data_IF_090900541470
#
_entry.id   IF_090900541470
#
_cell.length_a   1.000
_cell.length_b   1.000
_cell.length_c   1.000
_cell.angle_alpha   90.00
_cell.angle_beta   90.00
_cell.angle_gamma   90.00
#
_symmetry.space_group_name_H-M   'P 1'
#
loop_
_entity.id
_entity.type
_entity.pdbx_description
1 polymer ?
#
# COMPACT_ATOMS: atom_id res chain seq x y z
N UNK A 1 -19.94 49.27 1.67
CA UNK A 1 -18.60 48.41 1.60
C UNK A 1 -19.51 46.91 1.19
N UNK A 2 -18.41 46.95 -0.08
CA UNK A 2 -18.76 45.22 -0.88
C UNK A 2 -18.01 44.70 0.47
N UNK A 3 -18.76 43.71 0.78
CA UNK A 3 -18.23 42.68 1.34
C UNK A 3 -16.92 41.48 0.24
N UNK A 4 -15.19 41.93 0.25
CA UNK A 4 -14.87 40.63 -0.21
C UNK A 4 -14.98 39.60 0.44
N UNK A 5 -15.91 39.04 -0.93
CA UNK A 5 -15.75 37.30 -0.72
C UNK A 5 -14.81 36.79 -0.62
N UNK A 6 -14.02 36.22 0.33
CA UNK A 6 -12.84 35.47 0.46
C UNK A 6 -12.69 34.84 -0.80
N UNK A 7 -12.29 34.83 -2.02
CA UNK A 7 -12.20 34.21 -3.32
C UNK A 7 -11.38 32.23 -2.81
N UNK A 8 -11.88 31.30 -3.21
CA UNK A 8 -11.96 30.18 -2.75
C UNK A 8 -9.90 29.94 -3.14
N UNK A 9 -9.14 29.70 -2.47
CA UNK A 9 -7.97 29.53 -2.89
C UNK A 9 -8.00 28.65 -4.09
N UNK A 10 -7.19 28.92 -5.05
CA UNK A 10 -6.53 27.78 -6.09
C UNK A 10 -5.81 27.05 -5.79
N UNK A 11 -5.86 26.17 -4.92
CA UNK A 11 -5.44 25.10 -3.99
C UNK A 11 -6.44 23.46 -4.16
N UNK A 12 -5.33 22.24 -4.20
CA UNK A 12 -6.24 21.24 -4.39
C UNK A 12 -6.08 20.97 -2.82
N UNK A 13 -7.49 20.19 -2.70
CA UNK A 13 -7.19 20.04 -1.18
C UNK A 13 -7.52 18.29 -0.70
N UNK A 14 -6.92 17.72 -0.69
CA UNK A 14 -5.78 16.87 -0.25
C UNK A 14 -6.76 15.97 1.36
N UNK A 15 -7.54 14.79 1.65
CA UNK A 15 -7.95 14.51 2.15
C UNK A 15 -7.33 13.30 2.69
N UNK A 16 -6.33 12.81 3.55
CA UNK A 16 -5.41 12.11 3.90
C UNK A 16 -3.66 12.48 3.74
N UNK A 17 -3.13 12.32 4.54
CA UNK A 17 -1.68 12.26 4.61
C UNK A 17 -0.88 11.00 5.02
N UNK A 18 -1.63 10.14 4.40
CA UNK A 18 -0.75 8.89 4.16
C UNK A 18 -0.14 8.81 2.44
N UNK A 19 0.40 7.95 2.18
CA UNK A 19 2.03 8.11 1.15
C UNK A 19 1.03 8.53 -0.15
N UNK A 20 -0.17 8.19 -0.32
CA UNK A 20 -0.66 8.44 -1.71
C UNK A 20 -1.11 9.85 -1.11
N UNK A 21 -1.46 10.08 -0.59
CA UNK A 21 -1.97 12.03 -0.41
C UNK A 21 -0.76 12.62 -0.09
N UNK A 22 0.30 12.14 0.08
CA UNK A 22 2.19 12.81 0.51
C UNK A 22 2.09 13.16 -1.13
N UNK A 23 2.35 11.90 -1.99
CA UNK A 23 2.73 12.28 -3.44
C UNK A 23 2.06 12.57 -4.38
N UNK A 24 0.61 12.58 -4.09
CA UNK A 24 -0.51 13.61 -4.73
C UNK A 24 -0.25 15.05 -4.67
N UNK A 25 0.06 15.25 -3.53
CA UNK A 25 0.71 16.82 -3.08
C UNK A 25 1.83 16.98 -3.97
N UNK A 26 2.93 16.53 -3.37
CA UNK A 26 4.38 16.70 -4.06
C UNK A 26 3.96 16.88 -5.35
N UNK A 27 3.39 15.78 -6.34
CA UNK A 27 3.57 15.85 -7.85
C UNK A 27 2.69 16.79 -8.32
N UNK A 28 1.61 17.68 -7.14
CA UNK A 28 0.96 18.75 -7.69
C UNK A 28 1.73 19.71 -7.62
N UNK A 29 2.78 20.24 -6.65
CA UNK A 29 3.74 21.37 -6.57
C UNK A 29 4.48 21.37 -7.45
N UNK A 30 5.39 20.16 -7.74
CA UNK A 30 6.17 19.57 -9.21
C UNK A 30 5.79 20.31 -10.28
N UNK A 31 4.58 20.42 -10.60
CA UNK A 31 3.56 21.08 -11.74
C UNK A 31 2.85 22.34 -11.91
N UNK A 32 3.60 22.90 -10.32
CA UNK A 32 3.00 23.96 -10.21
C UNK A 32 1.57 24.76 -9.40
N UNK A 33 0.90 23.37 -9.09
CA UNK A 33 -0.19 23.81 -8.63
C UNK A 33 -0.37 23.69 -7.11
N UNK A 34 -0.96 24.80 -6.05
CA UNK A 34 -0.87 24.95 -5.00
C UNK A 34 -1.49 23.08 -4.26
N UNK A 35 -0.98 22.43 -2.96
CA UNK A 35 -2.37 21.81 -2.40
C UNK A 35 -2.25 21.77 -0.91
N UNK A 36 -3.10 21.47 -0.30
CA UNK A 36 -3.31 21.32 1.08
C UNK A 36 -3.24 20.06 1.46
N UNK A 37 -3.01 19.50 2.53
CA UNK A 37 -3.00 18.27 3.04
C UNK A 37 -3.58 18.09 4.53
N UNK A 38 -4.96 17.68 4.79
CA UNK A 38 -5.61 17.62 5.71
C UNK A 38 -5.52 15.90 6.32
N UNK A 39 -4.87 16.08 7.60
CA UNK A 39 -4.26 14.46 7.63
C UNK A 39 -4.91 14.18 9.19
N UNK A 40 -6.22 13.20 9.69
CA UNK A 40 -6.39 13.04 10.83
C UNK A 40 -5.13 12.58 11.92
N UNK A 41 -4.13 12.04 11.23
CA UNK A 41 -3.35 11.71 12.41
C UNK A 41 -4.18 10.58 13.42
N UNK A 42 -3.34 9.73 14.33
CA UNK A 42 -1.69 10.05 14.55
C UNK A 42 -0.96 8.74 13.80
N UNK A 43 0.20 9.68 13.54
CA UNK A 43 1.06 9.11 12.66
C UNK A 43 1.80 7.05 12.96
N UNK A 44 1.37 6.74 14.55
CA UNK A 44 1.77 5.14 15.16
C UNK A 44 0.77 4.28 14.50
N UNK A 45 -0.50 4.59 13.59
CA UNK A 45 -1.15 3.70 13.54
C UNK A 45 -1.46 3.73 11.79
N UNK A 46 -0.28 4.27 11.30
CA UNK A 46 -0.69 5.28 9.59
C UNK A 46 -0.25 3.74 9.23
N UNK A 47 -0.95 3.15 8.20
CA UNK A 47 -0.50 2.16 7.38
C UNK A 47 0.56 2.27 6.85
N UNK A 48 1.02 3.55 6.07
CA UNK A 48 1.62 3.81 4.95
C UNK A 48 3.13 4.16 5.86
N UNK A 49 3.29 4.46 7.64
CA UNK A 49 4.27 4.66 7.56
C UNK A 49 4.88 2.79 8.66
N UNK A 50 3.64 2.34 8.96
CA UNK A 50 3.69 0.77 9.09
C UNK A 50 4.02 -0.31 8.32
N UNK A 51 4.22 -0.01 6.35
CA UNK A 51 4.08 -0.57 5.88
C UNK A 51 5.58 -2.08 5.33
N UNK A 52 5.40 -2.84 4.76
CA UNK A 52 7.01 -3.53 5.28
C UNK A 52 8.39 -3.36 4.67
N UNK A 53 8.00 -2.13 3.78
CA UNK A 53 9.11 -1.12 3.15
C UNK A 53 9.74 -1.70 1.95
N UNK A 54 9.28 -2.66 1.46
CA UNK A 54 9.48 -3.22 0.05
C UNK A 54 8.63 -2.42 -1.02
N UNK A 55 9.57 -2.16 -2.02
CA UNK A 55 9.03 -1.70 -3.36
C UNK A 55 8.92 -3.28 -4.45
N UNK A 56 7.94 -3.44 -4.46
CA UNK A 56 8.33 -5.01 -5.14
C UNK A 56 7.22 -4.62 -6.37
N UNK A 57 7.93 -4.44 -7.68
CA UNK A 57 7.35 -4.05 -8.90
C UNK A 57 6.47 -5.10 -9.35
N UNK A 58 5.14 -5.11 -10.14
CA UNK A 58 4.65 -6.96 -10.69
C UNK A 58 4.08 -7.50 -9.36
N UNK A 59 4.00 -7.35 -8.19
CA UNK A 59 3.61 -7.87 -7.05
C UNK A 59 1.45 -8.35 -7.31
N UNK A 60 1.61 -9.78 -7.18
CA UNK A 60 0.53 -9.97 -7.52
C UNK A 60 -0.90 -9.39 -6.70
N UNK A 61 -2.20 -9.23 -7.53
CA UNK A 61 -3.12 -8.81 -6.62
C UNK A 61 -3.25 -10.24 -5.58
N UNK A 62 -4.48 -9.52 -4.26
CA UNK A 62 -5.09 -10.58 -3.18
C UNK A 62 -5.93 -11.87 -4.12
N UNK A 63 -6.79 -11.30 -5.15
CA UNK A 63 -8.02 -12.02 -5.47
C UNK A 63 -7.07 -12.80 -6.73
N UNK A 64 -7.10 -14.43 -6.47
CA UNK A 64 -6.47 -15.08 -7.38
C UNK A 64 -7.26 -15.98 -7.37
N UNK A 65 -7.30 -17.23 -8.38
CA UNK A 65 -7.98 -18.39 -8.57
C UNK A 65 -8.00 -19.40 -7.87
N UNK A 66 -7.05 -19.43 -7.33
CA UNK A 66 -5.95 -20.48 -6.23
C UNK A 66 -6.94 -19.94 -4.51
N UNK A 67 -7.76 -19.28 -4.48
CA UNK A 67 -8.25 -18.64 -3.59
C UNK A 67 -9.51 -19.37 -2.66
N UNK A 68 -10.11 -19.38 -3.62
CA UNK A 68 -11.51 -19.90 -3.42
C UNK A 68 -11.35 -21.59 -2.86
N UNK A 69 -10.84 -22.40 -3.60
CA UNK A 69 -10.72 -23.04 -3.20
C UNK A 69 -9.65 -24.05 -1.93
N UNK A 70 -9.43 -22.98 -1.26
CA UNK A 70 -8.74 -22.90 0.38
C UNK A 70 -8.97 -22.21 0.99
N UNK A 71 -10.42 -21.39 0.51
CA UNK A 71 -10.93 -21.02 0.99
C UNK A 71 -10.80 -21.40 2.73
N UNK A 72 -12.04 -21.99 2.67
CA UNK A 72 -12.42 -22.88 3.68
C UNK A 72 -11.11 -23.55 5.03
N UNK A 73 -10.17 -24.51 4.39
CA UNK A 73 -9.41 -24.71 4.92
C UNK A 73 -7.99 -23.33 5.46
N UNK A 74 -7.94 -21.81 5.23
CA UNK A 74 -7.45 -20.92 5.30
C UNK A 74 -8.26 -20.27 6.63
N UNK A 75 -9.76 -20.69 6.33
CA UNK A 75 -10.12 -20.01 7.66
C UNK A 75 -9.99 -20.61 9.06
N UNK A 76 -10.04 -21.98 8.82
CA UNK A 76 -9.86 -22.93 9.60
C UNK A 76 -8.13 -23.12 10.30
N UNK A 77 -7.80 -22.80 9.19
CA UNK A 77 -6.36 -23.17 10.18
C UNK A 77 -5.52 -22.12 10.77
N UNK A 78 -5.67 -22.21 11.64
CA UNK A 78 -5.18 -21.42 12.67
C UNK A 78 -3.41 -20.56 11.88
N UNK A 79 -3.01 -21.05 11.36
CA UNK A 79 -1.32 -20.97 11.03
C UNK A 79 -1.92 -20.08 9.32
N UNK A 80 -3.02 -19.86 9.17
CA UNK A 80 -3.17 -19.18 7.82
C UNK A 80 -2.83 -17.95 7.80
N UNK A 81 -1.93 -17.19 6.54
CA UNK A 81 -2.02 -15.64 6.83
C UNK A 81 -3.12 -14.85 6.93
N UNK A 82 -4.44 -15.58 6.24
CA UNK A 82 -5.40 -14.92 6.05
C UNK A 82 -6.40 -15.07 7.16
N UNK A 83 -6.82 -14.05 8.49
CA UNK A 83 -7.67 -14.50 9.11
C UNK A 83 -9.25 -13.66 9.35
N UNK A 84 -10.31 -14.21 9.02
CA UNK A 84 -11.62 -13.73 9.55
C UNK A 84 -12.22 -14.19 10.84
N UNK A 85 -12.41 -13.32 11.63
CA UNK A 85 -13.22 -13.76 13.22
C UNK A 85 -14.56 -13.62 12.65
N UNK A 86 -15.36 -14.67 13.11
CA UNK A 86 -16.99 -14.54 13.09
C UNK A 86 -17.38 -13.43 13.66
N UNK A 87 -18.13 -12.87 12.65
CA UNK A 87 -19.17 -11.94 13.00
C UNK A 87 -19.66 -11.52 12.22
N UNK A 88 -20.78 -11.09 12.48
CA UNK A 88 -21.85 -10.67 11.67
C UNK A 88 -21.72 -9.21 10.80
N UNK A 89 -21.34 -9.34 9.54
CA UNK A 89 -21.25 -8.01 8.69
C UNK A 89 -21.68 -7.87 7.54
N UNK A 90 -22.64 -7.63 7.29
CA UNK A 90 -23.31 -7.01 5.74
C UNK A 90 -22.46 -6.33 4.84
N UNK A 91 -21.58 -5.30 5.32
CA UNK A 91 -20.80 -4.81 4.19
C UNK A 91 -19.11 -6.02 3.63
N UNK A 92 -18.92 -6.99 5.24
CA UNK A 92 -17.95 -7.92 5.00
C UNK A 92 -18.77 -8.38 3.75
N UNK A 93 -20.11 -9.36 4.54
CA UNK A 93 -20.36 -10.42 3.66
C UNK A 93 -20.53 -9.78 1.37
N UNK A 94 -21.17 -8.76 1.59
CA UNK A 94 -21.32 -8.32 0.43
C UNK A 94 -19.51 -8.01 -0.44
N UNK A 95 -18.15 -7.75 0.62
CA UNK A 95 -17.15 -7.95 0.14
C UNK A 95 -16.50 -8.80 -0.68
N UNK A 96 -17.02 -9.79 0.70
CA UNK A 96 -16.34 -11.19 0.46
C UNK A 96 -16.88 -11.86 -1.25
N UNK A 97 -18.59 -11.69 -1.44
CA UNK A 97 -19.24 -12.43 -2.65
C UNK A 97 -18.66 -11.26 -3.73
N UNK A 98 -18.05 -10.08 -3.63
CA UNK A 98 -17.52 -9.49 -4.85
C UNK A 98 -16.17 -10.02 -5.43
N UNK A 99 -15.54 -9.88 -3.78
CA UNK A 99 -13.77 -10.76 -3.89
C UNK A 99 -13.78 -11.83 -4.43
N UNK A 100 -14.91 -13.01 -4.10
CA UNK A 100 -15.18 -14.52 -5.13
C UNK A 100 -15.31 -14.16 -5.79
N UNK A 101 -16.55 -12.93 -6.94
CA UNK A 101 -16.43 -12.54 -8.56
C UNK A 101 -15.30 -12.48 -9.02
N UNK A 102 -13.97 -11.84 -8.09
CA UNK A 102 -12.49 -11.18 -8.75
C UNK A 102 -11.72 -12.68 -8.59
N UNK A 103 -11.51 -13.52 -7.92
CA UNK A 103 -11.31 -14.54 -8.00
C UNK A 103 -11.28 -15.94 -9.16
N UNK A 104 -11.13 -15.03 -10.42
CA UNK A 104 -11.42 -15.71 -12.15
C UNK A 104 -9.63 -15.43 -12.64
N UNK A 105 -9.28 -16.57 -13.51
CA UNK A 105 -7.94 -16.47 -14.14
C UNK A 105 -7.88 -14.96 -15.21
N UNK A 106 -9.31 -14.60 -15.79
CA UNK A 106 -9.47 -13.87 -16.51
C UNK A 106 -8.86 -11.85 -15.68
N UNK A 107 -9.69 -12.05 -14.52
CA UNK A 107 -9.07 -10.94 -13.98
C UNK A 107 -8.30 -10.86 -13.48
N UNK A 108 -7.60 -11.82 -12.51
CA UNK A 108 -6.20 -12.18 -11.99
C UNK A 108 -5.25 -11.31 -13.07
N UNK A 109 -5.44 -12.35 -14.89
CA UNK A 109 -4.55 -11.85 -15.75
C UNK A 109 -4.28 -10.13 -16.14
N UNK A 110 -5.75 -9.79 -15.97
CA UNK A 110 -5.41 -7.51 -15.98
C UNK A 110 -5.30 -7.37 -15.11
N UNK A 111 -5.48 -7.56 -14.14
CA UNK A 111 -5.08 -7.12 -12.40
C UNK A 111 -3.63 -6.98 -12.58
N UNK A 112 -2.59 -8.65 -13.01
CA UNK A 112 -1.58 -8.32 -12.51
C UNK A 112 -0.79 -7.25 -14.35
N UNK A 113 -1.58 -7.40 -15.39
CA UNK A 113 -0.98 -5.84 -15.83
C UNK A 113 -1.18 -5.02 -16.03
N UNK A 114 -2.60 -4.52 -15.58
CA UNK A 114 -2.47 -2.95 -15.08
C UNK A 114 -1.83 -2.80 -13.52
N UNK A 115 -1.46 -3.76 -12.89
CA UNK A 115 -0.22 -3.34 -11.36
C UNK A 115 0.75 -2.94 -11.39
N UNK A 116 1.34 -4.08 -13.22
CA UNK A 116 2.51 -3.75 -13.64
C UNK A 116 2.94 -2.94 -14.45
N UNK A 117 1.89 -1.95 -15.07
CA UNK A 117 1.70 -0.91 -15.58
C UNK A 117 2.00 0.16 -14.68
N UNK A 118 1.02 0.23 -13.45
CA UNK A 118 1.11 1.02 -12.89
C UNK A 118 2.49 1.47 -11.75
N UNK A 119 2.84 -0.18 -11.27
CA UNK A 119 4.49 -0.28 -10.81
C UNK A 119 5.42 0.29 -12.04
N UNK A 120 5.21 0.25 -13.26
CA UNK A 120 6.52 0.81 -13.83
C UNK A 120 6.27 2.16 -13.61
N UNK A 121 5.15 2.61 -13.66
CA UNK A 121 5.00 4.15 -13.71
C UNK A 121 5.90 4.59 -12.19
N UNK A 122 5.07 4.15 -11.00
CA UNK A 122 6.13 4.13 -9.94
C UNK A 122 7.43 4.25 -9.81
N UNK A 123 7.93 3.20 -10.37
CA UNK A 123 9.58 2.57 -10.30
C UNK A 123 10.35 4.45 -10.75
N UNK A 124 9.93 4.65 -11.88
CA UNK A 124 10.34 5.63 -12.80
C UNK A 124 9.92 6.72 -11.80
N UNK A 125 9.31 7.03 -10.64
CA UNK A 125 9.57 8.38 -10.11
C UNK A 125 9.96 7.79 -9.19
N UNK A 126 9.96 6.64 -8.39
CA UNK A 126 10.98 6.67 -7.40
C UNK A 126 12.33 6.91 -7.52
N UNK A 127 13.29 6.74 -8.76
CA UNK A 127 14.62 7.14 -8.55
C UNK A 127 14.50 8.42 -8.89
N UNK A 128 13.61 9.26 -9.35
CA UNK A 128 13.92 11.00 -9.23
C UNK A 128 13.45 11.04 -8.09
N UNK A 129 12.67 10.54 -7.27
CA UNK A 129 12.71 10.78 -5.98
C UNK A 129 13.78 10.58 -5.00
N UNK A 130 14.42 9.62 -5.42
CA UNK A 130 15.52 8.81 -4.42
C UNK A 130 16.96 10.16 -4.89
N UNK A 131 17.19 10.88 -5.76
CA UNK A 131 17.62 12.41 -6.42
C UNK A 131 17.49 13.53 -5.67
N UNK A 132 15.93 13.25 -5.96
CA UNK A 132 15.49 15.09 -4.85
C UNK A 132 15.53 14.72 -3.23
N UNK A 133 14.81 13.92 -2.70
CA UNK A 133 15.53 13.84 -1.41
C UNK A 133 16.56 12.82 -0.64
N UNK A 134 17.06 12.48 -1.21
CA UNK A 134 18.30 11.71 -1.33
C UNK A 134 18.77 11.01 0.33
N UNK A 135 19.29 10.71 1.29
CA UNK A 135 19.49 9.73 1.89
C UNK A 135 18.36 9.65 3.01
N UNK A 136 17.61 11.05 2.94
CA UNK A 136 16.64 11.44 3.76
C UNK A 136 14.97 10.35 3.78
N UNK A 137 15.09 10.03 2.03
CA UNK A 137 13.86 9.17 1.70
C UNK A 137 14.58 7.42 1.77
N UNK A 138 15.77 6.88 2.81
CA UNK A 138 16.03 5.83 2.92
C UNK A 138 15.82 4.55 1.75
N UNK A 139 15.51 5.20 0.20
CA UNK A 139 15.66 4.79 -0.82
C UNK A 139 16.56 4.15 -1.26
N UNK A 140 16.56 2.58 -1.62
CA UNK A 140 17.96 1.80 -1.53
C UNK A 140 17.41 0.58 -2.20
N UNK A 141 18.05 0.76 -3.88
CA UNK A 141 17.82 -0.43 -4.64
C UNK A 141 18.52 -1.34 -4.83
N UNK A 142 17.94 -2.25 -3.35
CA UNK A 142 18.62 -3.74 -3.03
C UNK A 142 18.10 -4.93 -3.76
N UNK A 143 16.84 -4.56 -4.50
CA UNK A 143 16.25 -5.95 -4.63
C UNK A 143 15.44 -6.35 -3.94
N UNK A 144 14.43 -7.31 -4.40
CA UNK A 144 13.58 -7.97 -2.94
C UNK A 144 13.58 -9.07 -3.48
N UNK A 145 13.07 -10.00 -2.77
CA UNK A 145 13.31 -11.45 -3.05
C UNK A 145 11.99 -12.11 -2.72
N UNK A 146 11.90 -13.24 -3.28
CA UNK A 146 10.89 -14.43 -3.03
C UNK A 146 11.45 -15.22 -2.57
N UNK A 147 11.21 -15.85 -1.25
CA UNK A 147 12.16 -16.76 -0.72
C UNK A 147 11.45 -18.66 -0.46
N UNK A 148 11.21 -19.44 -1.09
CA UNK A 148 10.89 -20.79 -0.63
C UNK A 148 11.66 -21.86 0.34
N UNK A 149 10.51 -22.71 0.66
CA UNK A 149 11.41 -24.04 1.40
C UNK A 149 10.45 -25.21 0.93
N UNK A 150 8.80 -25.05 -0.29
CA UNK A 150 8.74 -26.06 -0.74
C UNK A 150 8.54 -26.00 -2.57
N UNK A 151 8.56 -27.33 -2.79
CA UNK A 151 7.95 -27.38 -4.52
C UNK A 151 7.15 -26.59 -4.74
N UNK A 152 5.89 -26.37 -3.86
CA UNK A 152 5.46 -25.71 -4.40
C UNK A 152 5.44 -23.96 -4.18
N UNK A 153 6.02 -23.77 -2.77
CA UNK A 153 6.54 -22.36 -2.94
C UNK A 153 7.25 -22.21 -4.74
N UNK A 154 7.79 -22.59 -4.64
CA UNK A 154 9.02 -23.15 -5.66
C UNK A 154 7.91 -22.52 -7.19
N UNK A 155 7.16 -23.13 -7.74
CA UNK A 155 6.05 -23.16 -8.37
C UNK A 155 5.31 -22.07 -8.56
N UNK A 156 4.95 -21.44 -7.40
CA UNK A 156 4.25 -20.37 -7.70
C UNK A 156 4.83 -19.08 -7.41
N UNK A 157 6.49 -19.14 -7.11
CA UNK A 157 7.49 -18.59 -7.80
C UNK A 157 7.87 -18.19 -9.07
N UNK A 158 7.70 -19.33 -9.66
CA UNK A 158 8.29 -19.41 -11.29
C UNK A 158 7.32 -19.15 -12.19
N UNK A 159 6.18 -19.29 -11.75
CA UNK A 159 4.88 -18.55 -12.32
C UNK A 159 4.40 -17.08 -12.17
N UNK A 160 4.97 -15.98 -11.56
CA UNK A 160 4.87 -15.62 -11.03
C UNK A 160 5.83 -14.36 -11.66
N UNK A 161 7.42 -15.19 -12.14
CA UNK A 161 8.73 -15.04 -13.20
C UNK A 161 8.24 -14.40 -14.23
N UNK A 162 7.33 -15.47 -14.65
CA UNK A 162 6.69 -15.29 -16.30
C UNK A 162 5.50 -14.48 -16.51
N UNK A 163 5.36 -13.95 -15.46
CA UNK A 163 4.26 -12.65 -15.46
C UNK A 163 5.62 -11.11 -15.44
N UNK A 164 6.28 -11.46 -14.47
CA UNK A 164 6.87 -10.12 -14.61
C UNK A 164 7.88 -9.96 -15.70
N UNK A 165 8.57 -11.30 -16.08
CA UNK A 165 9.27 -10.93 -17.19
C UNK A 165 8.47 -10.12 -18.46
N UNK A 166 7.20 -10.71 -18.57
CA UNK A 166 6.00 -10.30 -19.50
C UNK A 166 5.70 -8.92 -19.45
N UNK A 167 6.24 -7.96 -18.48
CA UNK A 167 5.78 -6.98 -18.07
C UNK A 167 7.34 -6.10 -18.13
N UNK A 168 8.41 -6.60 -18.76
CA UNK A 168 9.72 -6.36 -18.85
C UNK A 168 10.57 -6.40 -17.28
N UNK A 169 10.05 -6.51 -16.31
CA UNK A 169 11.14 -6.72 -14.87
C UNK A 169 11.56 -7.38 -14.69
N UNK A 170 13.12 -7.41 -14.87
CA UNK A 170 14.26 -8.56 -14.53
C UNK A 170 14.05 -9.16 -13.21
N UNK A 171 14.71 -10.53 -13.13
CA UNK A 171 14.90 -11.51 -11.70
C UNK A 171 15.80 -12.24 -12.17
N UNK A 172 16.57 -12.62 -10.81
CA UNK A 172 17.89 -13.27 -11.17
C UNK A 172 17.21 -14.69 -10.07
N UNK A 173 17.47 -16.43 -10.42
CA UNK A 173 17.29 -17.19 -9.46
C UNK A 173 18.47 -17.63 -8.98
N UNK A 174 18.03 -17.95 -7.42
CA UNK A 174 19.50 -18.55 -6.51
C UNK A 174 18.62 -19.47 -6.46
N UNK A 175 19.80 -20.34 -6.04
CA UNK A 175 19.38 -21.61 -5.54
C UNK A 175 20.22 -21.62 -4.04
N UNK A 176 18.95 -22.45 -3.12
CA UNK A 176 19.11 -22.52 -1.58
C UNK A 176 20.48 -22.04 -0.67
N UNK A 177 21.73 -23.38 -1.57
CA UNK A 177 22.75 -22.79 -1.41
C UNK A 177 23.44 -21.77 -2.11
N UNK A 178 23.21 -21.01 -3.20
CA UNK A 178 23.89 -19.70 -3.44
C UNK A 178 23.10 -18.76 -2.19
N UNK A 179 22.34 -18.61 -2.18
CA UNK A 179 21.54 -18.01 -1.53
C UNK A 179 22.74 -17.50 -0.21
N UNK A 180 22.65 -18.62 0.60
CA UNK A 180 23.15 -18.98 1.73
C UNK A 180 24.62 -18.84 1.99
N UNK A 181 25.04 -18.76 0.88
CA UNK A 181 26.52 -18.13 0.63
C UNK A 181 26.26 -16.97 0.42
N UNK A 182 25.67 -16.07 -0.16
CA UNK A 182 25.65 -14.58 -0.06
C UNK A 182 25.01 -14.16 1.37
N UNK A 183 24.17 -14.54 1.90
CA UNK A 183 23.76 -14.09 3.09
C UNK A 183 23.36 -15.46 4.30
N UNK A 184 24.61 -15.68 5.14
CA UNK A 184 24.13 -16.98 5.69
C UNK A 184 22.98 -17.01 6.35
N UNK A 185 21.96 -15.93 6.95
CA UNK A 185 20.94 -16.17 7.75
C UNK A 185 20.09 -17.12 7.95
N UNK A 186 20.05 -16.99 6.14
CA UNK A 186 18.73 -18.11 5.87
C UNK A 186 19.05 -19.41 6.25
N UNK A 187 17.77 -20.32 6.93
CA UNK A 187 17.74 -21.39 6.86
C UNK A 187 18.39 -22.72 5.82
N UNK A 188 18.86 -23.27 6.22
CA UNK A 188 19.41 -24.92 5.47
C UNK A 188 18.55 -25.52 4.56
N UNK A 189 16.83 -25.20 5.23
CA UNK A 189 15.48 -26.15 4.59
C UNK A 189 15.31 -25.16 3.31
N UNK A 190 15.57 -23.79 2.89
CA UNK A 190 15.16 -23.09 1.87
C UNK A 190 15.89 -23.60 0.71
N UNK A 191 15.36 -24.05 -0.24
CA UNK A 191 15.48 -25.02 -1.44
C UNK A 191 15.96 -23.48 -2.45
N UNK A 192 15.72 -22.00 -2.32
CA UNK A 192 15.83 -21.09 -3.51
C UNK A 192 14.95 -19.76 -2.58
N UNK A 193 15.06 -18.76 -3.97
CA UNK A 193 15.01 -17.56 -4.11
C UNK A 193 14.42 -17.15 -5.43
N UNK A 194 13.89 -16.04 -5.66
CA UNK A 194 13.79 -15.10 -6.61
C UNK A 194 14.48 -13.50 -6.59
N UNK A 195 15.41 -13.44 -7.29
CA UNK A 195 15.56 -11.73 -6.76
C UNK A 195 14.66 -10.89 -7.64
N UNK A 196 13.83 -9.91 -7.48
CA UNK A 196 13.34 -9.24 -8.37
C UNK A 196 14.34 -7.69 -8.26
N UNK A 197 14.91 -7.70 -9.49
CA UNK A 197 15.82 -6.47 -9.50
C UNK A 197 15.79 -4.84 -9.81
N UNK A 198 14.37 -5.17 -10.34
CA UNK A 198 13.68 -3.43 -10.14
C UNK A 198 13.36 -3.10 -8.90
N UNK A 199 13.23 -4.20 -7.47
CA UNK A 199 12.80 -4.07 -6.26
C UNK A 199 13.65 -2.80 -6.02
N UNK A 200 13.43 -2.29 -4.08
CA UNK A 200 13.82 -1.24 -3.59
C UNK A 200 13.57 -1.90 -2.68
N UNK A 201 13.76 -1.14 -1.22
CA UNK A 201 14.09 -1.34 0.11
C UNK A 201 14.17 0.18 1.01
N UNK A 202 12.95 0.33 2.05
CA UNK A 202 13.09 1.76 2.22
C UNK A 202 12.45 1.58 3.79
N UNK A 203 13.18 2.67 4.66
CA UNK A 203 11.75 3.28 5.96
C UNK A 203 10.67 3.77 5.58
N UNK A 204 9.54 3.15 5.33
CA UNK A 204 8.33 4.21 4.69
C UNK A 204 7.95 5.14 6.32
N UNK A 205 8.36 5.41 7.07
CA UNK A 205 8.40 6.30 7.96
C UNK A 205 9.52 7.19 7.70
N UNK A 206 10.26 6.93 7.35
CA UNK A 206 11.33 7.58 6.78
C UNK A 206 11.13 8.72 5.84
N UNK A 207 10.37 8.15 4.76
CA UNK A 207 9.93 8.48 3.35
C UNK A 207 8.94 9.38 3.38
N UNK A 208 7.78 8.71 4.01
CA UNK A 208 6.83 9.93 4.49
C UNK A 208 7.30 11.22 5.23
N UNK A 209 8.45 10.89 6.00
CA UNK A 209 8.43 12.20 6.82
C UNK A 209 9.65 13.32 5.67
N UNK A 210 10.41 12.43 5.00
CA UNK A 210 11.46 13.07 3.86
C UNK A 210 10.14 13.70 2.54
N UNK A 211 9.57 13.02 1.94
CA UNK A 211 8.06 13.71 1.40
C UNK A 211 7.31 14.90 1.97
N UNK A 212 7.18 14.64 3.35
CA UNK A 212 6.55 15.93 3.93
C UNK A 212 7.16 16.97 4.07
N UNK A 213 8.16 17.10 4.26
CA UNK A 213 9.13 18.24 4.75
C UNK A 213 9.00 18.85 3.57
N UNK A 214 9.76 18.56 1.99
CA UNK A 214 9.91 18.70 0.77
C UNK A 214 8.45 19.49 0.03
N UNK A 215 7.07 18.90 0.80
CA UNK A 215 5.93 19.87 0.63
C UNK A 215 6.08 21.00 1.08
N UNK A 216 6.56 21.26 2.44
CA UNK A 216 6.84 22.07 2.83
C UNK A 216 7.39 23.03 2.10
N UNK A 217 8.78 22.94 1.34
CA UNK A 217 9.75 23.59 1.46
C UNK A 217 8.83 23.97 -0.29
N UNK A 218 8.26 23.20 -0.84
CA UNK A 218 7.47 23.42 -2.12
C UNK A 218 6.96 24.38 -2.03
N UNK A 219 6.03 25.40 -0.37
CA UNK A 219 5.04 25.92 0.06
C UNK A 219 3.86 25.63 -0.05
N UNK A 220 3.58 23.91 -0.52
CA UNK A 220 2.78 23.10 0.32
C UNK A 220 2.13 22.82 1.67
N UNK A 221 0.93 23.22 1.96
CA UNK A 221 0.47 23.18 3.11
C UNK A 221 -0.21 21.71 4.01
N UNK A 222 0.55 21.26 5.30
CA UNK A 222 0.29 20.03 5.52
C UNK A 222 -0.96 20.45 7.00
N UNK A 223 -1.77 19.99 7.56
CA UNK A 223 -3.11 20.49 8.50
C UNK A 223 -2.55 18.31 9.13
N UNK A 224 -2.29 18.69 10.18
CA UNK A 224 -1.77 17.49 11.05
C UNK A 224 -2.66 17.25 12.08
N UNK A 225 -3.55 16.07 12.53
CA UNK A 225 -4.72 16.13 13.66
C UNK A 225 -5.89 16.67 13.08
N UNK A 226 -6.09 16.87 11.99
CA UNK A 226 -7.51 17.32 11.37
C UNK A 226 -7.86 16.50 10.58
N UNK A 227 -9.42 15.76 10.99
CA UNK A 227 -10.28 14.96 10.80
C UNK A 227 -11.14 15.74 10.03
N UNK A 228 -10.96 15.35 8.31
CA UNK A 228 -12.48 15.47 8.08
C UNK A 228 -13.47 14.19 8.22
N UNK A 229 -15.17 15.28 9.05
CA UNK A 229 -15.77 14.62 9.18
C UNK A 229 -16.81 14.27 8.00
N UNK A 230 -17.15 15.63 7.03
CA UNK A 230 -18.13 15.88 6.03
C UNK A 230 -17.54 16.41 4.85
N UNK A 231 -17.61 16.29 3.64
CA UNK A 231 -17.72 17.18 2.58
C UNK A 231 -18.83 17.38 1.73
N UNK A 232 -18.65 18.59 1.25
CA UNK A 232 -20.22 19.04 0.74
C UNK A 232 -19.24 19.79 -0.44
N UNK A 233 -20.66 20.37 -1.70
CA UNK A 233 -19.94 20.82 -2.72
C UNK A 233 -20.61 22.36 -2.24
N UNK A 234 -20.43 23.43 -2.30
CA UNK A 234 -21.58 24.84 -2.55
C UNK A 234 -21.13 25.18 -4.40
N UNK A 235 -21.73 26.04 -4.51
CA UNK A 235 -21.46 26.89 -5.30
C UNK A 235 -20.09 27.61 -5.94
N UNK A 236 -19.01 27.53 -4.99
CA UNK A 236 -17.80 28.23 -4.80
C UNK A 236 -16.87 26.98 -4.73
N UNK A 237 -17.16 25.39 -4.61
CA UNK A 237 -16.33 24.84 -4.84
C UNK A 237 -16.70 23.36 -3.56
N UNK A 238 -15.58 23.09 -3.36
CA UNK A 238 -15.75 22.06 -2.34
C UNK A 238 -15.07 22.24 -0.88
N UNK A 239 -16.20 22.09 0.03
CA UNK A 239 -15.94 22.22 1.88
C UNK A 239 -15.61 20.95 2.27
N UNK A 240 -14.23 21.00 3.07
CA UNK A 240 -14.11 19.79 3.78
C UNK A 240 -14.83 20.33 5.52
N UNK A 241 -15.60 19.55 6.39
CA UNK A 241 -15.77 19.97 7.54
C UNK A 241 -14.51 19.28 8.67
N UNK A 242 -13.93 20.03 9.44
CA UNK A 242 -12.90 18.74 10.46
C UNK A 242 -13.72 19.05 11.72
N UNK A 243 -12.78 17.91 12.29
CA UNK A 243 -13.86 17.57 13.77
C UNK A 243 -13.81 18.76 14.78
N UNK A 244 -12.72 19.87 14.23
CA UNK A 244 -13.06 21.11 15.37
C UNK A 244 -13.78 21.72 14.95
N UNK A 245 -15.00 22.11 13.64
CA UNK A 245 -15.35 22.93 13.09
C UNK A 245 -15.32 23.36 12.32
N UNK A 246 -13.41 23.95 12.05
CA UNK A 246 -13.55 24.40 10.76
C UNK A 246 -13.70 24.18 9.41
N UNK A 247 -14.36 24.91 8.46
CA UNK A 247 -14.34 24.28 7.31
C UNK A 247 -12.89 24.78 6.22
N UNK A 248 -12.59 23.82 5.97
CA UNK A 248 -11.93 24.23 4.53
C UNK A 248 -12.24 24.25 3.14
N UNK A 249 -12.01 25.00 2.57
CA UNK A 249 -12.37 25.50 1.07
C UNK A 249 -11.93 25.42 0.08
N UNK A 250 -11.98 24.45 -0.93
CA UNK A 250 -11.06 24.83 -2.42
C UNK A 250 -11.73 24.29 -3.40
N UNK A 251 -11.51 24.94 -4.87
CA UNK A 251 -12.01 24.24 -6.21
C UNK A 251 -11.52 22.82 -6.79
N UNK A 252 -10.73 22.39 -5.99
CA UNK A 252 -10.18 21.28 -6.16
C UNK A 252 -10.11 20.16 -5.26
N UNK A 253 -10.82 18.80 -5.24
CA UNK A 253 -10.20 17.92 -4.17
C UNK A 253 -10.25 16.44 -4.27
N UNK A 254 -9.18 16.05 -3.91
CA UNK A 254 -8.61 14.58 -3.90
C UNK A 254 -8.53 14.03 -2.35
N UNK A 255 -9.31 12.43 -2.53
CA UNK A 255 -9.66 12.23 -1.43
C UNK A 255 -9.39 10.91 -1.39
N UNK A 256 -7.89 11.03 -0.92
CA UNK A 256 -6.88 9.74 -0.27
C UNK A 256 -6.90 9.09 0.58
N UNK A 257 -7.82 8.64 1.55
CA UNK A 257 -8.21 9.15 3.53
C UNK A 257 -7.98 7.21 3.50
N UNK A 258 -7.53 6.96 2.55
CA UNK A 258 -7.24 4.86 2.88
C UNK A 258 -8.47 4.37 3.04
N UNK A 259 -9.13 3.61 4.27
CA UNK A 259 -9.37 2.80 4.67
C UNK A 259 -11.22 3.54 5.34
N UNK A 260 -11.05 4.74 5.69
CA UNK A 260 -11.82 6.24 5.72
C UNK A 260 -12.13 6.36 4.73
N UNK A 261 -11.90 6.37 3.21
CA UNK A 261 -12.39 6.89 2.59
C UNK A 261 -14.03 6.56 1.81
N UNK A 262 -13.97 5.13 2.75
CA UNK A 262 -15.73 4.77 2.49
C UNK A 262 -16.97 5.66 3.06
N UNK A 263 -16.26 6.34 4.44
CA UNK A 263 -17.40 6.91 4.42
C UNK A 263 -17.40 8.47 3.79
N UNK A 264 -16.84 8.61 3.28
CA UNK A 264 -16.70 10.32 2.66
C UNK A 264 -16.69 9.87 0.99
N UNK A 265 -16.60 8.92 0.70
CA UNK A 265 -16.75 8.54 -1.06
C UNK A 265 -18.08 9.24 -1.47
N UNK A 266 -19.20 9.11 -1.03
CA UNK A 266 -20.59 8.79 -1.10
C UNK A 266 -20.87 10.41 -1.51
N UNK A 267 -19.71 11.78 -1.04
CA UNK A 267 -20.20 13.27 -1.04
C UNK A 267 -19.72 13.52 -2.26
N UNK A 268 -18.90 12.48 -2.79
CA UNK A 268 -18.30 12.81 -4.14
C UNK A 268 -18.60 12.09 -5.13
N UNK A 269 -19.57 11.08 -5.01
CA UNK A 269 -20.77 10.73 -6.10
C UNK A 269 -20.39 9.07 -6.23
N UNK A 270 -19.17 8.76 -5.41
CA UNK A 270 -17.94 7.30 -5.54
C UNK A 270 -18.90 6.34 -4.33
N UNK A 271 -18.67 5.19 -4.75
CA UNK A 271 -19.13 3.81 -4.06
C UNK A 271 -17.67 2.96 -4.50
N UNK A 272 -17.16 2.59 -3.15
CA UNK A 272 -15.96 1.89 -3.03
C UNK A 272 -16.45 0.39 -2.09
N UNK A 273 -16.17 -0.90 -2.99
CA UNK A 273 -16.38 -2.10 -1.91
C UNK A 273 -14.88 -2.55 -1.38
N UNK A 274 -14.84 -1.77 -0.25
CA UNK A 274 -13.22 -1.70 0.44
C UNK A 274 -13.87 -2.33 1.75
N UNK A 275 -13.01 -3.46 2.38
CA UNK A 275 -13.11 -3.16 3.74
C UNK A 275 -11.40 -3.31 4.28
N UNK A 276 -11.09 -2.88 5.43
CA UNK A 276 -10.01 -2.75 6.76
C UNK A 276 -9.52 -3.79 6.55
N UNK A 277 -8.23 -4.49 6.26
CA UNK A 277 -7.47 -5.43 6.46
C UNK A 277 -6.44 -5.52 7.19
N UNK A 278 -6.59 -5.90 8.16
CA UNK A 278 -5.24 -6.13 9.63
C UNK A 278 -4.27 -6.27 9.18
N UNK A 279 -2.97 -5.67 9.25
CA UNK A 279 -1.80 -5.93 9.30
C UNK A 279 -0.41 -5.62 10.50
N UNK A 280 0.36 -6.62 10.40
CA UNK A 280 1.27 -6.64 11.54
C UNK A 280 2.15 -6.41 11.38
N UNK A 281 3.47 -5.82 12.21
CA UNK A 281 4.73 -6.14 11.77
C UNK A 281 5.00 -6.20 13.34
N UNK A 282 6.75 -6.82 13.92
CA UNK A 282 7.55 -6.83 14.19
C UNK A 282 9.10 -5.96 13.90
N UNK A 283 9.51 -5.15 15.15
CA UNK A 283 10.98 -4.83 14.63
C UNK A 283 11.60 -5.33 15.77
N UNK A 284 12.85 -5.96 15.18
CA UNK A 284 13.64 -7.02 16.11
C UNK A 284 14.86 -6.51 15.75
N UNK A 285 15.76 -6.70 16.58
CA UNK A 285 17.01 -6.39 17.23
C UNK A 285 17.94 -7.80 16.80
N UNK A 286 18.25 -8.05 16.07
CA UNK A 286 18.56 -9.76 15.23
C UNK A 286 20.45 -9.58 15.11
N UNK A 287 20.73 -10.57 16.01
CA UNK A 287 22.56 -10.63 15.78
C UNK A 287 22.67 -11.14 13.91
N UNK A 288 23.16 -11.23 13.37
CA UNK A 288 23.31 -11.85 11.76
C UNK A 288 21.77 -11.66 11.10
N UNK A 289 21.26 -10.86 11.00
CA UNK A 289 20.31 -10.39 10.19
C UNK A 289 20.23 -10.42 9.07
N UNK A 290 19.23 -10.85 8.09
CA UNK A 290 19.46 -11.19 6.62
C UNK A 290 19.99 -9.28 6.09
N UNK A 291 21.03 -9.54 5.07
CA UNK A 291 20.83 -8.47 4.20
C UNK A 291 19.89 -8.11 2.80
N UNK A 292 19.34 -9.12 2.67
CA UNK A 292 18.61 -8.76 1.86
C UNK A 292 16.99 -8.80 2.35
N UNK A 293 16.06 -7.49 1.63
CA UNK A 293 14.42 -7.69 1.84
C UNK A 293 13.81 -8.84 1.38
N UNK A 294 12.87 -9.48 1.59
CA UNK A 294 13.10 -10.96 1.37
C UNK A 294 10.84 -10.84 1.64
N UNK A 295 10.37 -11.93 0.88
CA UNK A 295 8.70 -12.51 0.80
C UNK A 295 9.14 -14.23 1.14
N UNK A 296 8.81 -14.13 2.21
CA UNK A 296 8.70 -15.72 2.63
C UNK A 296 7.27 -16.42 1.73
N UNK A 297 7.30 -16.97 0.98
CA UNK A 297 6.15 -17.53 0.17
C UNK A 297 4.80 -17.99 0.40
N UNK A 298 5.33 -19.47 1.57
CA UNK A 298 4.71 -19.97 2.21
C UNK A 298 3.84 -19.14 3.58
N UNK A 299 4.83 -18.54 4.26
CA UNK A 299 3.92 -17.67 5.66
C UNK A 299 3.22 -16.76 5.22
N UNK A 300 3.62 -15.90 3.83
CA UNK A 300 3.65 -14.74 3.15
C UNK A 300 4.14 -13.52 3.66
N UNK A 301 5.15 -13.55 4.63
CA UNK A 301 5.47 -12.70 5.45
C UNK A 301 7.07 -12.07 4.37
N UNK A 302 7.04 -10.38 5.03
CA UNK A 302 7.95 -9.59 4.58
C UNK A 302 8.94 -9.21 5.92
N UNK A 303 10.28 -9.73 5.09
CA UNK A 303 11.25 -9.32 5.93
C UNK A 303 12.06 -8.18 5.15
N UNK A 304 12.51 -7.37 6.21
CA UNK A 304 13.12 -5.95 5.33
C UNK A 304 14.10 -5.26 6.24
N UNK A 305 15.50 -5.33 6.37
CA UNK A 305 16.51 -4.68 7.07
C UNK A 305 16.18 -3.31 7.03
N UNK A 306 16.18 -2.71 8.00
CA UNK A 306 16.05 -1.22 8.20
C UNK A 306 17.27 -0.85 9.31
N UNK A 307 17.95 -0.59 8.87
CA UNK A 307 19.25 0.13 9.81
C UNK A 307 19.73 -1.52 10.48
N UNK A 308 20.04 -0.88 11.94
CA UNK A 308 20.41 -1.91 12.75
C UNK A 308 19.18 -2.92 13.26
N UNK A 309 17.78 -2.48 12.96
CA UNK A 309 16.85 -3.33 13.08
C UNK A 309 16.23 -4.54 11.72
N UNK A 310 15.49 -5.25 12.12
CA UNK A 310 14.73 -5.92 11.20
C UNK A 310 13.31 -5.89 11.43
N UNK A 311 12.30 -5.76 10.15
CA UNK A 311 10.94 -5.80 9.98
C UNK A 311 10.42 -7.10 9.82
N UNK A 312 9.90 -7.60 10.62
CA UNK A 312 8.85 -8.98 10.19
C UNK A 312 7.76 -8.05 10.14
N UNK A 313 7.05 -8.52 8.81
CA UNK A 313 5.49 -8.11 8.59
C UNK A 313 4.69 -9.23 7.39
N UNK A 314 3.79 -8.82 8.05
CA UNK A 314 2.47 -9.72 7.20
C UNK A 314 1.46 -10.04 7.99
N UNK A 315 0.71 -10.73 7.93
CA UNK A 315 -0.87 -11.38 8.37
C UNK A 315 -1.83 -10.71 7.62
N UNK A 316 -3.05 -10.81 7.41
CA UNK A 316 -4.07 -10.22 6.55
C UNK A 316 -5.69 -10.65 7.45
N UNK A 317 -5.85 -9.85 8.33
CA UNK A 317 -7.10 -9.97 9.18
C UNK A 317 -8.17 -8.99 8.85
N UNK A 318 -9.35 -9.35 8.34
CA UNK A 318 -10.18 -9.27 8.48
C UNK A 318 -11.57 -9.05 9.70
N UNK A 319 -11.14 -7.89 10.63
CA UNK A 319 -11.22 -8.05 12.12
C UNK A 319 -12.36 -6.43 12.08
N UNK A 320 -12.25 -5.58 11.18
CA UNK A 320 -13.16 -4.53 11.12
C UNK A 320 -12.28 -3.21 11.49
N UNK A 321 -12.62 -2.07 11.78
CA UNK A 321 -11.88 -0.70 12.22
C UNK A 321 -11.66 -0.63 13.24
N UNK A 322 -10.34 -1.67 13.83
CA UNK A 322 -9.57 -1.74 15.29
C UNK A 322 -8.60 -1.81 14.72
N UNK A 323 -7.71 -1.11 15.86
CA UNK A 323 -6.08 -1.24 16.15
C UNK A 323 -5.75 -2.05 17.49
N UNK A 324 -6.49 -2.83 17.84
CA UNK A 324 -6.01 -4.27 19.38
C UNK A 324 -5.05 -4.96 18.72
N UNK A 325 -4.00 -5.40 19.19
CA UNK A 325 -2.72 -6.25 18.85
C UNK A 325 -3.71 -7.64 19.02
N UNK A 326 -2.99 -8.45 18.31
CA UNK A 326 -4.05 -10.03 18.34
C UNK A 326 -2.48 -11.33 18.72
N UNK A 327 -2.03 -11.25 20.28
CA UNK A 327 -0.87 -12.09 20.02
C UNK A 327 -0.76 -13.21 19.13
N UNK A 328 -2.28 -13.75 18.69
CA UNK A 328 -1.22 -15.41 18.37
C UNK A 328 -1.39 -15.31 16.78
N UNK A 329 -1.77 -13.63 16.42
CA UNK A 329 -1.71 -13.37 15.31
C UNK A 329 -0.05 -13.04 14.71
N UNK A 330 0.76 -12.47 15.89
CA UNK A 330 1.91 -11.72 15.92
C UNK A 330 2.57 -13.41 15.97
N UNK A 331 2.31 -14.31 17.31
CA UNK A 331 3.02 -15.51 17.35
C UNK A 331 3.25 -16.23 16.17
N UNK A 332 2.23 -16.23 15.41
CA UNK A 332 2.57 -16.72 14.21
C UNK A 332 3.16 -16.35 13.00
N UNK A 333 2.98 -14.84 12.84
CA UNK A 333 3.94 -13.90 12.41
C UNK A 333 5.24 -14.49 11.97
N UNK A 334 5.87 -14.51 13.97
CA UNK A 334 7.21 -14.82 14.38
C UNK A 334 7.50 -16.26 13.82
N UNK A 335 6.51 -17.53 14.17
CA UNK A 335 6.66 -18.71 13.83
C UNK A 335 6.90 -19.03 12.31
N UNK A 336 6.35 -17.98 11.41
CA UNK A 336 6.43 -18.16 10.07
C UNK A 336 7.96 -17.64 9.68
N UNK A 337 8.65 -16.57 10.39
CA UNK A 337 9.84 -16.12 10.15
C UNK A 337 10.78 -16.74 10.47
N UNK A 338 10.81 -17.27 11.64
CA UNK A 338 11.77 -18.02 12.36
C UNK A 338 11.79 -19.27 11.59
N UNK A 339 11.00 -19.94 10.73
CA UNK A 339 11.16 -21.44 10.03
C UNK A 339 12.39 -21.54 9.29
N UNK A 340 12.53 -19.79 8.54
CA UNK A 340 13.60 -19.43 7.73
C UNK A 340 14.73 -18.89 7.80
N UNK A 341 14.44 -17.89 8.90
CA UNK A 341 15.84 -17.43 9.78
C UNK A 341 15.60 -17.63 11.03
N UNK A 342 16.32 -18.58 11.32
CA UNK A 342 16.47 -19.52 12.94
C UNK A 342 17.25 -18.71 13.79
N UNK A 343 17.48 -17.58 13.29
CA UNK A 343 18.33 -16.60 14.24
C UNK A 343 17.32 -15.70 15.32
N UNK A 344 16.06 -15.35 14.74
CA UNK A 344 14.75 -15.14 15.94
C UNK A 344 14.97 -15.58 16.78
N UNK A 345 15.09 -16.59 16.89
CA UNK A 345 14.49 -17.32 18.57
C UNK A 345 15.61 -16.00 19.64
N UNK A 346 16.43 -16.14 19.10
CA UNK A 346 17.90 -15.10 20.13
C UNK A 346 17.29 -13.59 19.66
N UNK A 347 16.20 -12.92 18.81
CA UNK A 347 16.46 -11.61 18.88
C UNK A 347 14.93 -10.83 19.80
N UNK A 348 15.88 -9.53 20.04
CA UNK A 348 15.17 -8.64 20.88
C UNK A 348 13.82 -8.05 19.98
N UNK A 349 12.60 -8.44 20.68
CA UNK A 349 11.39 -7.63 19.91
C UNK A 349 11.71 -6.07 20.78
N UNK A 350 11.94 -5.01 19.58
CA UNK A 350 11.97 -3.70 19.62
C UNK A 350 10.58 -3.08 19.88
N UNK A 351 9.43 -3.48 19.03
CA UNK A 351 8.68 -2.68 18.57
C UNK A 351 7.36 -3.56 18.10
N UNK A 352 6.24 -3.18 18.35
CA UNK A 352 4.72 -4.10 17.61
C UNK A 352 3.92 -3.29 17.25
N UNK A 353 3.35 -3.13 15.79
CA UNK A 353 2.66 -2.42 14.95
C UNK A 353 1.64 -2.92 14.48
N UNK A 354 0.03 -2.45 14.51
CA UNK A 354 -0.72 -2.87 13.62
C UNK A 354 -1.69 -1.90 12.71
N UNK A 355 -1.74 -1.68 11.60
CA UNK A 355 -2.66 -0.48 10.34
C UNK A 355 -3.39 -1.65 9.86
N UNK A 356 -4.30 -0.81 9.33
CA UNK A 356 -5.57 -0.95 8.01
C UNK A 356 -4.60 -0.94 6.91
N UNK A 357 -4.93 -2.11 6.58
CA UNK A 357 -4.79 -1.93 4.50
C UNK A 357 -5.92 -1.71 4.19
N UNK A 358 -6.38 -0.47 2.72
CA UNK A 358 -7.85 -0.22 2.44
C UNK A 358 -7.58 -1.26 1.60
N UNK A 359 -8.68 -2.48 1.54
CA UNK A 359 -8.48 -4.11 0.63
C UNK A 359 -9.88 -3.64 -0.51
N UNK A 360 -9.33 -3.73 -1.64
CA UNK A 360 -10.82 -3.62 -2.57
C UNK A 360 -11.44 -4.78 -2.83
N UNK A 361 -12.53 -5.14 -3.04
CA UNK A 361 -12.90 -6.64 -3.29
C UNK A 361 -11.87 -6.82 -4.63
N UNK A 362 -11.67 -6.11 -5.61
CA UNK A 362 -11.02 -6.32 -6.91
C UNK A 362 -10.22 -6.56 -6.85
N UNK A 363 -9.06 -6.57 -5.59
CA UNK A 363 -7.82 -6.49 -5.43
C UNK A 363 -6.75 -5.11 -6.27
N UNK A 364 -7.50 -4.17 -7.36
CA UNK A 364 -7.23 -3.24 -7.44
C UNK A 364 -7.71 -1.79 -6.88
N UNK A 365 -6.77 -0.66 -6.96
CA UNK A 365 -6.79 0.81 -6.15
C UNK A 365 -8.07 1.00 -7.50
N UNK A 366 -8.79 1.96 -6.26
CA UNK A 366 -9.83 2.93 -7.06
C UNK A 366 -9.00 4.17 -7.36
N UNK A 367 -8.76 4.94 -8.40
CA UNK A 367 -7.94 6.02 -8.63
C UNK A 367 -9.02 6.77 -9.57
N UNK A 368 -9.40 7.76 -9.66
CA UNK A 368 -10.11 9.03 -10.96
C UNK A 368 -10.85 9.49 -10.30
N UNK A 369 -11.89 10.21 -11.21
CA UNK A 369 -12.64 11.51 -11.20
C UNK A 369 -14.18 10.99 -10.18
N UNK A 370 -13.88 11.78 -9.19
CA UNK A 370 -15.43 11.97 -8.72
C UNK A 370 -16.64 12.43 -9.17
N UNK A 371 -17.34 13.15 -8.41
CA UNK A 371 -17.86 14.90 -8.93
C UNK A 371 -16.94 15.52 -8.96
N UNK A 372 -17.74 16.32 -10.24
CA UNK A 372 -17.22 17.59 -10.99
C UNK A 372 -16.16 18.23 -10.25
N UNK A 373 -14.59 18.51 -10.37
CA UNK A 373 -13.75 18.78 -9.31
C UNK A 373 -13.38 18.28 -8.01
N UNK A 374 -13.77 16.71 -8.07
CA UNK A 374 -12.92 15.92 -7.10
C UNK A 374 -12.50 14.33 -7.93
N UNK A 375 -11.45 14.23 -7.25
CA UNK A 375 -10.87 13.19 -7.62
C UNK A 375 -10.48 11.74 -6.31
N UNK A 376 -10.42 10.81 -6.72
CA UNK A 376 -10.15 9.60 -5.52
C UNK A 376 -9.13 8.80 -5.87
N UNK A 377 -8.54 8.29 -4.69
CA UNK A 377 -6.99 7.59 -5.00
C UNK A 377 -7.17 6.78 -3.50
N UNK A 378 -7.80 5.68 -3.54
CA UNK A 378 -7.96 4.98 -2.52
C UNK A 378 -7.96 3.21 -2.75
N UNK A 379 -8.11 2.74 -2.37
CA UNK A 379 -7.96 0.87 -2.06
C UNK A 379 -6.52 -0.06 -2.54
N UNK A 380 -5.85 0.68 -2.31
CA UNK A 380 -4.10 0.20 -2.93
C UNK A 380 -3.65 -1.39 -1.99
N UNK A 381 -4.67 -1.75 -1.06
CA UNK A 381 -4.41 -2.80 -0.17
C UNK A 381 -2.94 -2.73 0.49
N UNK A 382 -2.28 -4.02 0.08
CA UNK A 382 -0.65 -3.83 0.33
C UNK A 382 0.53 -3.20 -0.36
N UNK A 383 0.01 -2.24 -1.50
CA UNK A 383 0.63 -2.22 -2.36
C UNK A 383 0.66 -0.62 -2.27
N UNK A 384 0.26 0.13 -1.67
CA UNK A 384 0.08 1.57 -1.16
C UNK A 384 1.59 2.11 -1.34
N UNK A 385 2.68 1.54 -0.32
CA UNK A 385 3.73 2.38 -1.25
C UNK A 385 4.57 2.29 -2.48
N UNK A 386 4.29 1.13 -3.05
CA UNK A 386 4.51 0.70 -4.22
C UNK A 386 4.03 1.47 -5.44
N UNK A 387 3.01 2.00 -5.23
CA UNK A 387 1.95 2.36 -6.30
C UNK A 387 1.42 4.23 -5.94
N UNK A 388 2.15 4.43 -5.05
CA UNK A 388 2.11 5.92 -4.67
C UNK A 388 2.04 6.77 -5.66
N UNK A 389 3.38 6.93 -6.24
CA UNK A 389 4.57 7.77 -7.24
C UNK A 389 3.23 7.81 -8.57
N UNK A 390 3.12 6.32 -9.15
CA UNK A 390 1.90 6.14 -10.19
C UNK A 390 0.69 7.08 -10.41
N UNK A 391 -0.07 6.57 -9.03
CA UNK A 391 -1.08 7.25 -8.67
C UNK A 391 -1.02 8.47 -8.45
N UNK A 392 -0.63 9.23 -8.12
CA UNK A 392 -0.07 10.46 -7.81
C UNK A 392 0.35 11.22 -9.70
N UNK A 393 1.15 10.44 -10.03
CA UNK A 393 1.11 10.87 -11.97
C UNK A 393 -0.66 10.40 -12.13
N UNK A 394 -1.12 9.67 -12.64
CA UNK A 394 -2.08 9.52 -12.94
C UNK A 394 -3.99 10.70 -12.30
N UNK A 395 -3.59 10.62 -11.07
CA UNK A 395 -4.33 11.99 -10.72
C UNK A 395 -3.96 13.15 -11.09
N UNK A 396 -2.78 13.75 -11.17
CA UNK A 396 -2.53 14.67 -11.61
C UNK A 396 -2.37 15.16 -13.21
N UNK A 397 -2.15 14.03 -14.04
CA UNK A 397 -2.52 13.77 -15.18
C UNK A 397 -3.71 14.50 -15.55
N UNK A 398 -4.99 13.88 -15.25
CA UNK A 398 -6.33 13.85 -15.38
C UNK A 398 -6.76 15.53 -14.66
N UNK A 399 -6.02 15.56 -13.88
CA UNK A 399 -6.62 16.56 -13.34
C UNK A 399 -5.78 18.00 -14.22
N UNK A 400 -4.60 17.88 -15.02
CA UNK A 400 -4.43 19.00 -16.10
C UNK A 400 -5.19 18.51 -17.34
N UNK A 401 -5.76 17.67 -17.43
CA UNK A 401 -6.63 17.41 -18.69
C UNK A 401 -5.59 16.76 -19.45
N UNK A 402 -4.56 15.32 -18.83
CA UNK A 402 -3.96 14.59 -20.18
C UNK A 402 -4.53 13.55 -19.87
N UNK A 403 -4.38 13.24 -21.45
CA UNK A 403 -5.37 11.05 -21.57
C UNK A 403 -4.74 10.54 -20.96
N UNK A 404 -5.68 9.95 -19.81
CA UNK A 404 -5.72 9.03 -19.08
C UNK A 404 -5.28 7.53 -19.94
N UNK A 405 -4.37 6.80 -20.06
CA UNK A 405 -4.37 5.54 -20.98
C UNK A 405 -5.43 4.34 -20.62
N UNK A 406 -5.33 3.83 -21.41
CA UNK A 406 -6.97 3.24 -21.52
C UNK A 406 -6.92 2.07 -20.74
N UNK A 407 -5.53 1.41 -20.29
CA UNK A 407 -5.17 0.07 -19.01
C UNK A 407 -5.69 1.11 -17.81
N UNK A 408 -5.84 2.38 -17.64
CA UNK A 408 -5.64 2.72 -16.72
C UNK A 408 -7.56 3.16 -16.57
N UNK A 409 -8.00 2.89 -17.18
CA UNK A 409 -9.75 2.96 -17.32
C UNK A 409 -10.56 2.02 -15.99
N UNK A 410 -9.80 1.12 -15.83
CA UNK A 410 -9.88 -0.11 -15.36
C UNK A 410 -10.17 -0.15 -13.35
N UNK A 411 -9.18 1.39 -13.35
CA UNK A 411 -9.22 1.69 -12.02
C UNK A 411 -10.01 3.06 -11.78
N UNK A 412 -10.77 3.48 -12.33
CA UNK A 412 -11.83 4.32 -12.40
C UNK A 412 -12.96 4.05 -11.42
N UNK A 413 -13.57 5.02 -10.63
CA UNK A 413 -14.88 4.60 -10.13
C UNK A 413 -15.72 4.00 -11.08
N UNK A 414 -16.70 2.80 -10.04
CA UNK A 414 -17.64 2.51 -11.04
C UNK A 414 -17.33 1.18 -12.00
N UNK A 415 -15.97 1.04 -12.39
CA UNK A 415 -15.15 -0.07 -12.61
C UNK A 415 -15.41 -1.21 -11.18
N UNK A 416 -16.35 -1.99 -11.11
CA UNK A 416 -16.64 -3.05 -10.22
C UNK A 416 -16.49 -4.37 -10.91
N UNK A 417 -16.09 -5.39 -10.68
CA UNK A 417 -16.22 -7.03 -10.82
C UNK A 417 -17.47 -7.21 -10.83
#
# INVERSE_FOLDING_TARGET
MVSMANAVPDRVLIIGGGIVGLMIAHTLLRRGLGATVLDAGPDHVSPSRGNAGQIAPGHPPIPSPAVPPRALHMMLDRRSPLHIPPRPSLPLLRWLIAFRRACTPSWYAQSMEVLGRLSRISREQFDALAEELGPAATLAPAGVSDIWRTIAGQAEAEAETDWLHRLGFGTTSLSGADLRHRDPAWSEDVLGAVIHENGMCLDPAALCDAVRTRIGELGGELRRECTVEAICRGDDGWHALTSTGETMSATRLVLAAGVWSNSLARSIGVHVAMQPAKGYHCMLRMPNAPTMAAVLREPKVGITPMGPLLRVAGTLELSGFNHRLNPARLRQLMAGAQAFLPGIEVAESVDVWCGLRPCTASGLPVIGRGAAGSWIATGHGMMGVTLAPGTATLIVDDMLGEPSPEWAKVLRPGHSV
#
